data_IF_441972701977
#
_entry.id   IF_441972701977
#
_cell.length_a   1.000
_cell.length_b   1.000
_cell.length_c   1.000
_cell.angle_alpha   90.00
_cell.angle_beta   90.00
_cell.angle_gamma   90.00
#
_symmetry.space_group_name_H-M   'P 1'
#
loop_
_entity.id
_entity.type
_entity.pdbx_description
1 polymer ?
#
# COMPACT_ATOMS: atom_id res chain seq x y z
N UNK A 1 18.68 30.75 -6.24
CA UNK A 1 17.01 30.00 -6.35
C UNK A 1 16.78 29.52 -4.88
N UNK A 2 15.68 29.73 -4.55
CA UNK A 2 15.42 28.94 -2.95
C UNK A 2 14.91 27.43 -3.43
N UNK A 3 15.65 26.60 -2.57
CA UNK A 3 15.74 25.15 -2.74
C UNK A 3 13.94 24.53 -2.04
N UNK A 4 13.22 24.85 -2.74
CA UNK A 4 11.90 23.99 -2.01
C UNK A 4 11.39 22.97 -2.27
N UNK A 5 10.57 22.51 -1.25
CA UNK A 5 9.80 21.33 -1.22
C UNK A 5 8.53 21.58 -0.75
N UNK A 6 7.58 20.68 -0.62
CA UNK A 6 6.46 20.08 0.34
C UNK A 6 6.46 19.58 1.24
N UNK A 7 6.22 20.00 2.39
CA UNK A 7 6.18 18.66 3.77
C UNK A 7 5.27 18.04 4.09
N UNK A 8 5.13 17.09 4.49
CA UNK A 8 4.77 16.14 5.19
C UNK A 8 4.99 15.48 6.21
N UNK A 9 4.19 15.47 7.96
CA UNK A 9 4.74 14.36 8.61
C UNK A 9 4.09 13.53 8.39
N UNK A 10 4.70 12.42 8.25
CA UNK A 10 3.88 10.72 8.27
C UNK A 10 4.52 9.67 9.22
N UNK A 11 4.88 10.81 10.83
CA UNK A 11 4.96 10.21 11.97
C UNK A 11 4.00 9.74 12.63
N UNK A 12 4.36 8.81 13.47
CA UNK A 12 3.23 8.13 14.81
C UNK A 12 2.46 9.01 15.65
N UNK A 13 3.81 10.65 15.61
CA UNK A 13 3.06 11.41 16.87
C UNK A 13 2.23 12.10 16.01
N UNK A 14 2.05 12.79 14.95
CA UNK A 14 2.23 13.70 13.99
C UNK A 14 2.14 15.02 14.46
N UNK A 15 3.44 14.90 15.39
CA UNK A 15 3.88 16.42 16.07
C UNK A 15 3.68 17.29 15.46
N UNK A 16 4.08 17.31 13.56
CA UNK A 16 4.58 18.74 13.10
C UNK A 16 3.34 18.44 11.37
N UNK A 17 2.61 17.66 11.75
CA UNK A 17 1.60 17.63 11.17
C UNK A 17 0.32 19.08 10.60
N UNK A 18 0.92 20.46 11.16
CA UNK A 18 0.51 21.38 11.11
C UNK A 18 1.35 22.24 9.90
N UNK A 19 2.52 21.58 9.92
CA UNK A 19 2.95 21.93 8.49
C UNK A 19 2.70 21.08 7.09
N UNK A 20 1.68 20.09 7.35
CA UNK A 20 1.52 19.11 5.97
C UNK A 20 0.64 20.31 5.00
N UNK A 21 1.15 19.98 3.74
CA UNK A 21 1.01 20.68 2.36
C UNK A 21 1.87 22.26 2.47
N UNK A 22 2.82 22.44 3.31
CA UNK A 22 3.45 23.50 3.33
C UNK A 22 4.27 23.43 2.08
N UNK A 23 4.50 24.77 1.80
CA UNK A 23 6.10 24.90 0.88
C UNK A 23 7.06 25.27 1.72
N UNK A 24 7.65 24.26 2.06
CA UNK A 24 8.84 24.78 2.85
C UNK A 24 10.58 25.04 2.04
N UNK A 25 11.35 26.07 2.26
CA UNK A 25 13.10 25.91 1.99
C UNK A 25 13.59 24.78 2.61
N UNK A 26 14.49 24.00 1.88
CA UNK A 26 14.97 22.82 2.91
C UNK A 26 16.30 23.59 3.90
N UNK A 27 16.44 24.46 3.92
CA UNK A 27 17.09 25.56 5.20
C UNK A 27 16.38 25.05 6.72
N UNK A 28 14.86 25.19 6.17
CA UNK A 28 13.70 24.96 7.26
C UNK A 28 13.89 23.46 7.94
N UNK A 29 14.48 22.68 7.55
CA UNK A 29 14.49 21.15 8.37
C UNK A 29 15.24 21.13 9.14
N UNK A 30 16.13 21.73 9.65
CA UNK A 30 16.94 22.11 10.66
C UNK A 30 16.12 21.78 11.98
N UNK A 31 15.08 23.40 11.95
CA UNK A 31 14.45 23.69 12.73
C UNK A 31 13.48 22.62 13.21
N UNK A 32 12.54 22.06 11.87
CA UNK A 32 11.24 20.87 11.90
C UNK A 32 12.17 19.96 12.67
N UNK A 33 13.70 19.58 12.49
CA UNK A 33 14.49 18.42 13.32
C UNK A 33 14.55 18.67 14.44
N UNK A 34 14.58 20.23 15.07
CA UNK A 34 14.67 20.28 16.35
C UNK A 34 13.38 20.77 17.21
N UNK A 35 12.31 20.90 16.97
CA UNK A 35 10.85 20.79 17.13
C UNK A 35 10.83 19.44 17.19
N UNK A 36 11.14 18.34 16.59
CA UNK A 36 10.76 16.65 16.99
C UNK A 36 11.58 16.48 17.59
N UNK A 37 13.22 16.80 17.62
CA UNK A 37 13.76 16.69 18.50
C UNK A 37 13.72 16.04 20.10
N UNK A 38 13.12 18.08 20.84
CA UNK A 38 12.30 18.06 22.11
C UNK A 38 11.17 17.14 22.14
N UNK A 39 10.21 16.97 21.27
CA UNK A 39 8.88 15.91 21.52
C UNK A 39 9.58 14.81 21.23
N UNK A 40 10.57 14.28 20.95
CA UNK A 40 10.89 13.20 20.98
C UNK A 40 11.47 12.56 22.13
N UNK A 41 12.35 13.82 22.96
CA UNK A 41 13.42 13.93 23.42
C UNK A 41 14.87 12.99 23.20
N UNK A 42 14.92 13.01 21.94
CA UNK A 42 15.69 12.53 21.93
C UNK A 42 17.60 13.12 21.58
N UNK A 43 18.31 12.35 21.49
CA UNK A 43 19.87 13.63 20.83
C UNK A 43 20.65 13.07 20.28
N UNK A 44 19.96 13.56 19.38
CA UNK A 44 20.85 13.44 17.61
C UNK A 44 21.19 14.80 17.03
N UNK A 45 22.38 14.64 16.89
CA UNK A 45 23.10 16.24 15.49
C UNK A 45 22.57 15.46 14.18
N UNK A 46 21.96 17.07 13.91
CA UNK A 46 21.26 16.95 12.36
C UNK A 46 22.57 18.09 12.01
N UNK A 47 23.03 18.05 10.08
CA UNK A 47 23.40 19.34 9.66
C UNK A 47 22.89 21.07 9.93
N UNK A 48 23.30 21.51 10.21
CA UNK A 48 23.13 23.06 10.25
C UNK A 48 22.47 23.85 8.99
N UNK A 49 21.59 24.61 8.80
CA UNK A 49 20.67 25.56 7.75
C UNK A 49 22.02 25.42 6.62
N UNK A 50 23.34 26.01 6.92
CA UNK A 50 24.17 26.17 5.50
C UNK A 50 24.57 25.04 5.26
N UNK A 51 25.07 23.64 5.85
CA UNK A 51 25.84 22.47 5.27
C UNK A 51 24.06 22.25 4.82
N UNK A 52 22.92 22.08 4.62
CA UNK A 52 21.88 21.86 3.86
C UNK A 52 22.16 22.35 2.74
N UNK A 53 22.83 23.59 2.41
CA UNK A 53 22.55 24.23 0.95
C UNK A 53 23.94 23.58 0.12
N UNK A 54 24.73 23.35 0.63
CA UNK A 54 26.07 22.97 0.31
C UNK A 54 25.83 21.22 -0.65
N UNK A 55 25.14 20.33 -0.56
CA UNK A 55 24.65 18.96 -0.93
C UNK A 55 24.49 19.05 -2.66
N UNK A 56 25.62 18.04 -2.91
CA UNK A 56 24.72 17.62 -4.39
C UNK A 56 23.89 16.31 -4.61
N UNK A 57 23.07 16.53 -5.37
CA UNK A 57 21.80 15.68 -5.48
C UNK A 57 21.73 13.99 -5.61
N UNK A 58 23.27 13.97 -6.51
CA UNK A 58 23.83 12.80 -6.74
C UNK A 58 25.12 12.09 -5.74
N UNK A 59 25.13 12.85 -4.85
CA UNK A 59 26.15 12.29 -3.70
C UNK A 59 27.46 12.52 -4.13
N UNK A 60 27.88 13.24 -5.42
CA UNK A 60 29.12 13.01 -5.64
C UNK A 60 30.70 14.12 -5.40
N UNK A 61 29.86 14.87 -4.65
CA UNK A 61 30.52 16.12 -3.31
C UNK A 61 30.19 15.72 -2.10
N UNK A 62 30.99 15.61 -0.83
CA UNK A 62 30.97 15.45 0.23
C UNK A 62 29.89 14.58 0.42
N UNK A 63 29.68 13.25 0.20
CA UNK A 63 28.64 12.47 0.25
C UNK A 63 27.85 11.93 1.90
N UNK A 64 29.27 12.74 3.12
CA UNK A 64 28.75 12.57 4.41
C UNK A 64 27.63 13.66 4.75
N UNK A 65 27.51 14.46 3.91
CA UNK A 65 26.47 15.94 4.10
C UNK A 65 25.25 15.89 3.43
N UNK A 66 25.58 14.87 2.60
CA UNK A 66 24.56 14.22 2.12
C UNK A 66 23.75 13.12 2.72
N UNK A 67 24.43 12.39 3.16
CA UNK A 67 23.75 11.01 3.66
C UNK A 67 23.65 12.07 5.33
N UNK A 68 23.71 13.12 5.91
CA UNK A 68 23.23 13.82 7.32
C UNK A 68 22.03 14.21 6.47
N UNK A 69 22.26 14.96 5.42
CA UNK A 69 20.76 16.21 4.76
C UNK A 69 19.30 14.42 4.97
N UNK A 70 20.01 13.68 3.55
CA UNK A 70 18.86 12.55 3.99
C UNK A 70 18.02 12.12 5.34
N UNK A 71 19.21 11.44 6.14
CA UNK A 71 19.06 11.92 7.60
C UNK A 71 17.92 12.08 8.27
N UNK A 72 18.17 13.83 8.20
CA UNK A 72 17.52 14.56 8.25
C UNK A 72 15.98 14.63 8.03
N UNK A 73 15.68 14.83 6.34
CA UNK A 73 14.42 14.48 5.81
C UNK A 73 13.55 13.55 6.24
N UNK A 74 14.10 11.90 6.28
CA UNK A 74 13.89 10.73 7.16
C UNK A 74 13.06 11.11 8.52
N UNK A 75 13.92 12.20 9.71
CA UNK A 75 13.68 11.99 10.78
C UNK A 75 12.98 13.03 11.07
N UNK A 76 13.01 14.26 10.05
CA UNK A 76 12.18 15.27 10.06
C UNK A 76 10.60 14.76 9.91
N UNK A 77 10.52 14.30 8.73
CA UNK A 77 8.83 13.73 8.14
C UNK A 77 8.36 12.23 8.21
N UNK A 78 9.47 11.21 8.76
CA UNK A 78 8.79 9.77 9.83
C UNK A 78 8.68 9.86 11.01
N UNK A 79 9.53 11.19 12.21
CA UNK A 79 10.32 10.65 13.11
C UNK A 79 10.32 9.93 13.18
N UNK A 80 11.56 8.98 12.83
CA UNK A 80 12.27 7.70 12.60
C UNK A 80 13.61 7.45 12.08
N UNK A 81 14.82 6.85 12.99
CA UNK A 81 16.19 7.13 13.08
C UNK A 81 16.33 6.19 11.64
N UNK A 82 17.27 6.61 10.54
CA UNK A 82 17.65 5.62 9.26
C UNK A 82 18.86 5.09 9.58
N UNK A 83 19.03 3.59 9.71
CA UNK A 83 20.65 3.47 10.14
C UNK A 83 21.11 3.84 8.55
N UNK A 84 22.55 3.72 8.84
CA UNK A 84 23.49 4.30 8.03
C UNK A 84 23.26 3.42 6.39
N UNK A 85 23.35 2.34 6.61
CA UNK A 85 23.25 1.46 5.39
C UNK A 85 21.72 1.04 4.75
N UNK A 86 20.61 2.05 5.52
CA UNK A 86 19.42 2.30 4.41
C UNK A 86 19.74 3.63 3.88
N UNK A 87 20.25 4.95 4.58
CA UNK A 87 20.88 5.93 3.33
C UNK A 87 21.63 5.55 2.71
N UNK A 88 22.44 4.50 2.24
CA UNK A 88 23.33 4.35 1.39
C UNK A 88 22.33 3.07 0.29
N UNK A 89 21.26 3.09 0.30
CA UNK A 89 19.96 2.34 -0.15
C UNK A 89 19.78 3.36 -1.31
N UNK A 90 19.45 4.87 -0.48
CA UNK A 90 19.05 6.10 -1.34
C UNK A 90 19.86 6.27 -2.61
N UNK A 91 21.50 6.13 -2.56
CA UNK A 91 22.21 6.04 -3.33
C UNK A 91 22.22 5.18 -4.70
N UNK A 92 22.07 3.57 -4.34
CA UNK A 92 21.55 2.52 -5.51
C UNK A 92 20.78 2.99 -5.77
N UNK A 93 19.34 3.16 -5.29
CA UNK A 93 17.82 3.92 -6.12
C UNK A 93 18.62 4.86 -7.35
N UNK A 94 19.29 5.78 -6.91
CA UNK A 94 19.52 6.99 -8.02
C UNK A 94 20.66 6.39 -9.07
N UNK A 95 21.67 5.77 -8.58
CA UNK A 95 22.30 5.15 -9.64
C UNK A 95 21.53 4.30 -10.62
N UNK A 96 19.99 3.79 -10.51
CA UNK A 96 19.66 3.22 -11.73
C UNK A 96 18.76 3.89 -12.25
N UNK A 97 18.55 5.19 -12.08
CA UNK A 97 17.50 5.84 -12.72
C UNK A 97 18.43 6.43 -14.28
N UNK A 98 17.72 6.84 -15.27
CA UNK A 98 18.04 6.52 -16.62
C UNK A 98 18.83 8.26 -16.27
N UNK A 99 20.05 8.48 -17.30
CA UNK A 99 21.05 9.70 -17.48
C UNK A 99 20.14 10.99 -17.57
N UNK A 100 18.87 11.15 -18.31
CA UNK A 100 18.12 12.11 -18.09
C UNK A 100 17.68 12.75 -17.09
N UNK A 101 17.11 11.49 -16.08
CA UNK A 101 16.58 12.16 -14.84
C UNK A 101 17.59 12.41 -13.93
N UNK A 102 19.05 11.62 -14.10
CA UNK A 102 19.95 11.91 -12.93
C UNK A 102 20.27 13.60 -13.31
N UNK A 103 20.25 13.81 -14.63
CA UNK A 103 20.84 15.30 -14.87
C UNK A 103 20.09 16.33 -14.72
N UNK A 104 19.07 15.89 -14.84
CA UNK A 104 17.60 17.10 -14.36
C UNK A 104 17.41 17.39 -12.50
N UNK A 105 18.02 16.29 -12.04
CA UNK A 105 17.80 16.13 -10.30
C UNK A 105 18.08 17.23 -9.97
N UNK A 106 17.52 18.31 -9.33
CA UNK A 106 17.94 19.21 -8.46
C UNK A 106 17.89 18.55 -6.72
N UNK A 107 18.49 19.50 -5.89
CA UNK A 107 18.85 19.00 -4.74
C UNK A 107 17.39 19.27 -3.84
N UNK A 108 16.57 19.97 -4.01
CA UNK A 108 15.07 20.05 -3.23
C UNK A 108 14.38 18.48 -4.27
N UNK A 109 14.50 18.33 -5.36
CA UNK A 109 14.00 17.49 -6.08
C UNK A 109 14.17 15.78 -5.05
N UNK A 110 15.78 16.08 -4.78
CA UNK A 110 16.09 14.69 -4.47
C UNK A 110 15.55 14.54 -2.98
N UNK A 111 15.84 15.85 -2.21
CA UNK A 111 15.50 15.82 -0.63
C UNK A 111 14.06 15.14 -0.28
N UNK A 112 13.19 15.70 -1.52
CA UNK A 112 11.74 15.67 -0.94
C UNK A 112 11.53 14.47 -1.43
N UNK A 113 12.12 13.56 -2.33
CA UNK A 113 11.30 12.50 -3.11
C UNK A 113 12.32 11.37 -2.33
N UNK A 114 14.09 11.29 -2.34
CA UNK A 114 14.35 10.50 -2.27
C UNK A 114 14.07 9.44 -0.39
N UNK A 115 14.32 10.77 0.70
CA UNK A 115 13.94 10.10 1.75
C UNK A 115 12.73 9.32 1.65
N UNK A 116 11.78 9.87 1.19
CA UNK A 116 10.01 9.45 1.59
C UNK A 116 10.22 7.90 1.07
N UNK A 117 11.19 7.95 -0.10
CA UNK A 117 10.99 6.56 -1.00
C UNK A 117 11.90 5.31 0.21
N UNK A 118 12.89 5.65 0.64
CA UNK A 118 13.47 4.93 1.76
C UNK A 118 12.95 4.81 2.82
N UNK A 119 11.93 5.86 3.42
CA UNK A 119 11.26 5.59 4.46
C UNK A 119 10.18 4.76 4.49
N UNK A 120 9.35 4.98 3.28
CA UNK A 120 8.02 4.29 3.48
C UNK A 120 8.51 3.18 2.33
N UNK A 121 9.37 2.44 1.84
CA UNK A 121 9.79 1.58 1.02
C UNK A 121 11.13 0.59 1.39
N UNK A 122 10.88 -0.56 1.74
CA UNK A 122 12.24 -1.51 2.05
C UNK A 122 12.33 -1.94 0.44
N UNK A 123 13.64 -1.86 0.36
CA UNK A 123 14.78 -2.26 -0.63
C UNK A 123 15.35 -3.33 -0.60
N UNK A 124 15.79 -4.60 -1.56
CA UNK A 124 17.02 -5.86 -1.28
C UNK A 124 17.67 -5.40 -2.08
N UNK A 125 19.30 -5.57 -2.22
CA UNK A 125 20.47 -5.82 -2.94
C UNK A 125 19.82 -7.05 -3.59
N UNK A 126 19.39 -7.10 -4.62
CA UNK A 126 19.12 -8.35 -5.77
C UNK A 126 19.64 -9.76 -5.15
N UNK A 127 18.56 -11.12 -4.38
CA UNK A 127 19.15 -11.74 -4.83
C UNK A 127 17.95 -12.44 -6.14
N UNK A 128 17.32 -13.40 -6.93
CA UNK A 128 16.75 -13.71 -8.16
C UNK A 128 15.32 -14.24 -7.13
N UNK A 129 16.11 -14.30 -5.62
CA UNK A 129 14.84 -15.24 -4.77
C UNK A 129 14.30 -14.02 -4.71
N UNK A 130 12.67 -13.46 -4.76
CA UNK A 130 11.79 -13.24 -3.84
C UNK A 130 11.84 -12.53 -2.38
N UNK A 131 11.61 -11.45 -2.24
CA UNK A 131 11.77 -10.87 -0.59
C UNK A 131 10.54 -10.73 0.21
N UNK A 132 9.55 -10.83 0.48
CA UNK A 132 8.41 -10.78 1.29
C UNK A 132 8.73 -9.59 1.99
N UNK A 133 9.96 -8.75 2.43
CA UNK A 133 9.99 -7.55 3.05
C UNK A 133 10.08 -6.81 2.27
N UNK A 134 10.48 -6.54 1.22
CA UNK A 134 11.42 -5.78 0.40
C UNK A 134 10.97 -6.03 -1.10
N UNK A 135 10.73 -4.34 -1.79
CA UNK A 135 10.88 -4.46 -2.97
C UNK A 135 11.86 -3.98 -3.46
N UNK A 136 12.23 -4.49 -5.19
CA UNK A 136 13.29 -4.56 -5.70
C UNK A 136 13.59 -3.48 -6.41
N UNK A 137 14.96 -3.07 -6.47
CA UNK A 137 15.65 -1.64 -6.58
C UNK A 137 15.15 -1.01 -8.13
N UNK A 138 15.10 -2.04 -8.79
CA UNK A 138 14.45 -1.77 -10.17
C UNK A 138 13.04 -1.12 -10.16
N UNK A 139 12.18 -1.78 -9.31
CA UNK A 139 10.98 -0.91 -9.62
C UNK A 139 10.70 -0.21 -8.65
N UNK A 140 12.03 0.33 -7.78
CA UNK A 140 11.80 1.41 -6.76
C UNK A 140 12.66 2.49 -7.87
N UNK A 141 13.16 2.37 -9.03
CA UNK A 141 14.23 3.76 -9.38
C UNK A 141 12.48 3.37 -10.59
N UNK A 142 11.94 2.59 -11.45
CA UNK A 142 11.18 3.09 -12.25
C UNK A 142 10.37 3.87 -11.73
N UNK A 143 9.92 3.26 -10.33
CA UNK A 143 8.53 4.51 -9.87
C UNK A 143 9.21 5.82 -9.50
N UNK A 144 10.35 6.06 -8.97
CA UNK A 144 11.14 7.32 -8.87
C UNK A 144 11.16 7.83 -10.33
N UNK A 145 11.22 6.99 -11.64
CA UNK A 145 11.39 7.74 -12.88
C UNK A 145 10.33 8.41 -12.91
N UNK A 146 8.87 7.88 -13.02
CA UNK A 146 7.42 8.31 -13.02
C UNK A 146 7.28 9.70 -12.24
N UNK A 147 7.84 9.48 -10.96
CA UNK A 147 7.43 10.78 -10.21
C UNK A 147 8.27 12.18 -10.63
N UNK A 148 9.88 11.69 -11.00
CA UNK A 148 10.60 12.57 -11.64
C UNK A 148 10.10 13.15 -13.36
N UNK A 149 8.87 12.92 -13.80
CA UNK A 149 8.44 13.15 -15.39
C UNK A 149 7.65 14.20 -15.04
N UNK A 150 7.82 15.23 -16.10
CA UNK A 150 6.40 16.16 -15.86
C UNK A 150 5.97 15.73 -17.07
N UNK A 151 4.76 15.08 -16.66
CA UNK A 151 3.11 14.64 -17.13
C UNK A 151 2.04 15.65 -16.42
N UNK A 152 1.10 15.55 -18.12
CA UNK A 152 0.12 16.03 -17.48
C UNK A 152 -0.74 15.86 -16.49
N UNK A 153 -1.02 14.05 -16.08
CA UNK A 153 -1.67 13.64 -15.45
C UNK A 153 -0.76 12.39 -14.48
N UNK A 154 -0.92 12.21 -13.28
CA UNK A 154 -0.77 11.53 -12.58
C UNK A 154 -1.65 10.44 -11.41
N UNK A 155 -2.22 8.91 -12.23
CA UNK A 155 -3.09 8.56 -11.39
C UNK A 155 -1.99 7.57 -10.41
N UNK A 156 -2.59 7.24 -9.34
CA UNK A 156 -1.92 5.93 -8.16
C UNK A 156 -3.43 5.39 -7.20
N UNK A 157 -3.18 3.96 -7.26
CA UNK A 157 -3.87 3.18 -7.57
C UNK A 157 -3.20 2.45 -5.63
N UNK A 158 -4.16 2.58 -4.70
CA UNK A 158 -3.78 2.17 -3.80
C UNK A 158 -5.10 1.05 -3.27
N UNK A 159 -4.22 -0.13 -3.57
CA UNK A 159 -5.30 -1.50 -2.57
C UNK A 159 -5.47 -1.60 -1.61
N UNK A 160 -6.42 -1.23 -0.95
CA UNK A 160 -6.26 -1.55 0.61
C UNK A 160 -7.26 -3.31 0.14
N UNK A 161 -6.52 -3.97 0.00
CA UNK A 161 -7.12 -5.28 0.41
C UNK A 161 -6.84 -5.66 2.13
N UNK A 162 -8.32 -5.88 2.39
CA UNK A 162 -8.23 -6.89 3.59
C UNK A 162 -8.18 -6.57 5.35
N UNK A 163 -9.36 -6.35 5.38
CA UNK A 163 -9.83 -6.54 7.21
C UNK A 163 -9.50 -7.97 7.77
N UNK A 164 -7.40 -8.67 7.20
CA UNK A 164 -6.94 -9.60 8.04
C UNK A 164 -7.10 -9.31 9.43
N UNK A 165 -7.67 -9.39 9.98
CA UNK A 165 -7.80 -9.26 12.05
C UNK A 165 -7.04 -10.87 11.86
N UNK A 166 -6.28 -10.67 12.99
CA UNK A 166 -5.69 -11.91 13.25
C UNK A 166 -6.39 -13.06 13.28
N UNK A 167 -5.87 -14.22 12.85
CA UNK A 167 -6.19 -15.61 13.20
C UNK A 167 -6.76 -16.12 14.55
N UNK A 168 -5.88 -15.02 15.39
CA UNK A 168 -5.87 -15.53 17.02
C UNK A 168 -7.55 -14.59 16.98
N UNK A 169 -7.44 -13.50 16.84
CA UNK A 169 -8.54 -12.62 17.22
C UNK A 169 -9.29 -12.34 15.92
N UNK A 170 -11.13 -12.97 15.76
CA UNK A 170 -11.21 -13.07 14.27
C UNK A 170 -12.56 -11.32 14.67
N UNK A 171 -12.37 -10.60 15.50
CA UNK A 171 -13.19 -9.45 15.26
C UNK A 171 -12.54 -8.30 14.62
N UNK A 172 -13.34 -7.41 14.11
CA UNK A 172 -12.86 -6.35 13.60
C UNK A 172 -12.98 -5.07 14.91
N UNK A 173 -11.99 -4.22 14.74
CA UNK A 173 -12.26 -2.92 15.27
C UNK A 173 -13.38 -1.98 14.71
N UNK A 174 -14.29 -1.28 15.39
CA UNK A 174 -15.60 -0.41 14.75
C UNK A 174 -14.69 0.79 14.13
N UNK A 175 -13.73 0.77 14.18
CA UNK A 175 -12.81 1.73 13.20
C UNK A 175 -11.82 2.28 12.76
N UNK A 176 -11.42 2.28 12.04
CA UNK A 176 -10.15 2.87 11.34
C UNK A 176 -9.35 3.51 12.17
N UNK A 177 -7.86 2.90 12.29
CA UNK A 177 -6.91 3.73 13.21
C UNK A 177 -6.53 5.44 12.53
N UNK A 178 -7.33 6.13 12.77
CA UNK A 178 -7.23 7.82 12.42
C UNK A 178 -5.53 8.01 12.22
N UNK A 179 -5.04 7.77 13.56
CA UNK A 179 -3.05 8.28 13.28
C UNK A 179 -2.99 7.16 11.90
N UNK A 180 -3.57 5.94 11.93
CA UNK A 180 -2.28 5.04 11.25
C UNK A 180 -2.98 5.70 9.49
N UNK A 181 -4.46 5.78 9.50
CA UNK A 181 -4.77 6.20 8.01
C UNK A 181 -4.29 7.61 7.38
N UNK A 182 -3.99 8.61 8.67
CA UNK A 182 -3.77 9.88 8.74
C UNK A 182 -1.67 10.02 8.02
N UNK A 183 -1.02 8.68 8.14
CA UNK A 183 0.43 8.88 8.36
C UNK A 183 0.04 8.21 6.71
N UNK A 184 -0.57 7.23 6.45
CA UNK A 184 -0.66 6.68 5.32
C UNK A 184 -0.66 7.54 4.00
N UNK A 185 -1.82 8.26 4.18
CA UNK A 185 -2.39 9.32 3.55
C UNK A 185 -0.92 10.44 3.53
N UNK A 186 -0.83 10.85 4.51
CA UNK A 186 0.15 12.20 4.70
C UNK A 186 1.41 11.57 3.79
N UNK A 187 2.43 10.21 3.75
CA UNK A 187 3.42 9.64 3.18
C UNK A 187 3.21 9.67 1.27
N UNK A 188 1.76 9.22 1.23
CA UNK A 188 1.55 9.22 0.07
C UNK A 188 1.76 10.77 -0.73
N UNK A 189 1.11 11.76 0.13
CA UNK A 189 0.94 13.07 0.30
C UNK A 189 2.21 14.05 -0.44
N UNK A 190 3.39 13.20 0.52
CA UNK A 190 4.78 13.55 0.17
C UNK A 190 5.19 12.71 -0.43
N UNK A 191 5.00 11.73 -0.96
CA UNK A 191 5.30 11.54 -2.76
C UNK A 191 5.04 12.59 -4.15
N UNK A 192 3.80 12.56 -3.81
CA UNK A 192 2.98 12.99 -4.89
C UNK A 192 2.71 14.73 -5.19
N UNK A 193 2.47 15.20 -3.88
CA UNK A 193 2.68 16.69 -3.95
C UNK A 193 4.58 17.10 -4.64
N UNK A 194 5.08 16.15 -4.18
CA UNK A 194 6.48 16.51 -4.82
C UNK A 194 6.87 16.15 -6.09
N UNK A 195 6.01 15.21 -6.66
CA UNK A 195 6.02 15.02 -8.35
C UNK A 195 5.92 16.09 -8.99
N UNK A 196 6.43 15.82 -10.62
CA UNK A 196 6.49 16.74 -11.38
C UNK A 196 5.36 16.31 -12.06
N UNK A 197 4.46 15.92 -12.15
CA UNK A 197 3.04 15.53 -12.70
C UNK A 197 2.51 17.24 -12.38
N UNK A 198 1.64 17.26 -13.09
CA UNK A 198 0.57 18.75 -13.14
C UNK A 198 -0.68 18.43 -12.60
N UNK A 199 -1.24 17.35 -12.31
CA UNK A 199 -2.09 16.49 -12.32
C UNK A 199 -2.07 15.63 -11.38
N UNK A 200 -2.37 15.24 -10.02
CA UNK A 200 -2.36 13.54 -9.33
C UNK A 200 -3.44 13.60 -8.53
N UNK A 201 -3.85 11.91 -8.78
CA UNK A 201 -4.79 11.52 -8.67
C UNK A 201 -4.52 10.50 -7.58
N UNK A 202 -4.69 9.98 -6.67
CA UNK A 202 -4.57 8.51 -5.63
C UNK A 202 -6.39 8.29 -5.08
N UNK A 203 -6.45 6.86 -5.89
CA UNK A 203 -7.45 5.78 -5.65
C UNK A 203 -7.58 5.15 -4.57
N UNK A 204 -7.90 5.29 -3.09
CA UNK A 204 -7.80 4.46 -2.60
C UNK A 204 -9.08 3.57 -2.60
N UNK A 205 -8.76 2.15 -2.83
CA UNK A 205 -9.95 1.35 -3.11
C UNK A 205 -10.10 0.18 -1.69
N UNK A 206 -10.82 0.55 -1.59
CA UNK A 206 -11.49 -0.48 -0.19
C UNK A 206 -13.11 -1.38 -0.41
N UNK A 207 -13.04 -2.18 0.11
CA UNK A 207 -14.10 -3.15 0.84
C UNK A 207 -15.10 -2.23 1.43
N UNK A 208 -16.28 -2.29 1.04
CA UNK A 208 -17.61 -1.48 1.18
C UNK A 208 -18.67 -2.24 2.08
N UNK A 209 -19.71 -2.42 2.57
CA UNK A 209 -20.43 -3.18 3.27
C UNK A 209 -21.61 -4.35 2.25
N UNK A 210 -20.75 -4.99 1.87
CA UNK A 210 -21.78 -5.65 0.62
C UNK A 210 -21.66 -6.94 0.23
N UNK A 211 -22.42 -8.02 -0.15
CA UNK A 211 -22.42 -9.46 -0.16
C UNK A 211 -20.55 -9.91 -0.55
N UNK A 212 -19.92 -9.33 -1.38
CA UNK A 212 -18.71 -9.74 -1.76
C UNK A 212 -17.55 -8.69 -0.58
N UNK A 213 -18.27 -8.43 0.38
CA UNK A 213 -17.38 -7.96 1.74
C UNK A 213 -17.49 -9.35 2.26
N UNK A 214 -18.46 -10.48 2.25
CA UNK A 214 -17.55 -11.35 2.84
C UNK A 214 -16.87 -12.43 2.25
N UNK A 215 -16.56 -12.09 0.98
CA UNK A 215 -15.01 -12.63 0.12
C UNK A 215 -13.75 -12.25 0.53
N UNK A 216 -13.84 -10.55 0.94
CA UNK A 216 -12.65 -10.32 1.37
C UNK A 216 -12.24 -9.90 2.91
N UNK A 217 -13.13 -10.55 3.63
CA UNK A 217 -12.97 -10.18 5.26
C UNK A 217 -12.46 -11.91 4.97
N UNK A 218 -11.53 -11.83 6.09
CA UNK A 218 -10.85 -13.24 6.63
C UNK A 218 -11.77 -13.94 6.73
N UNK A 219 -12.24 -15.00 6.30
CA UNK A 219 -13.47 -15.95 6.56
C UNK A 219 -13.68 -16.24 8.39
N UNK A 220 -12.59 -16.19 8.30
CA UNK A 220 -12.68 -16.74 10.44
C UNK A 220 -13.52 -15.42 10.87
N UNK A 221 -13.08 -14.53 10.67
CA UNK A 221 -13.73 -12.95 10.91
C UNK A 221 -15.32 -13.38 10.55
N UNK A 222 -15.71 -13.30 8.96
CA UNK A 222 -16.76 -13.33 8.77
C UNK A 222 -17.79 -14.74 9.42
N UNK A 223 -17.46 -15.92 9.92
CA UNK A 223 -17.88 -16.67 10.39
C UNK A 223 -18.03 -16.43 12.06
N UNK A 224 -17.23 -16.04 12.18
CA UNK A 224 -17.10 -15.36 14.05
C UNK A 224 -18.59 -14.61 14.00
N UNK A 225 -18.79 -13.89 13.21
CA UNK A 225 -19.95 -12.67 13.77
C UNK A 225 -21.42 -13.47 13.07
N UNK A 226 -21.24 -14.12 11.91
CA UNK A 226 -21.93 -14.57 11.34
C UNK A 226 -22.71 -15.79 12.53
N UNK A 227 -21.80 -16.93 13.35
CA UNK A 227 -22.30 -17.88 14.00
C UNK A 227 -23.18 -17.18 15.67
N UNK A 228 -22.73 -16.01 15.83
CA UNK A 228 -22.93 -15.63 16.71
C UNK A 228 -24.51 -14.07 16.65
N UNK A 229 -24.91 -14.38 15.49
CA UNK A 229 -25.85 -14.00 14.66
C UNK A 229 -25.70 -11.82 14.53
N UNK A 230 -24.37 -12.05 14.94
CA UNK A 230 -23.74 -10.40 14.32
C UNK A 230 -23.32 -10.19 12.73
N UNK A 231 -23.68 -10.61 11.94
CA UNK A 231 -23.53 -10.48 10.74
C UNK A 231 -24.08 -8.99 10.30
N UNK A 232 -25.04 -8.07 10.83
CA UNK A 232 -24.98 -7.30 10.78
C UNK A 232 -24.14 -6.13 10.89
N UNK A 233 -24.05 -5.97 12.28
CA UNK A 233 -22.80 -5.61 13.21
C UNK A 233 -21.70 -5.65 12.12
N UNK A 234 -21.12 -6.53 12.09
CA UNK A 234 -19.98 -6.78 10.51
C UNK A 234 -20.19 -5.59 9.43
N UNK A 235 -21.13 -5.35 9.14
CA UNK A 235 -21.66 -5.26 8.06
C UNK A 235 -21.56 -3.56 7.97
N UNK A 236 -22.12 -3.46 9.45
CA UNK A 236 -21.92 -2.10 9.72
C UNK A 236 -20.82 -1.42 10.28
N UNK A 237 -19.78 -2.53 10.27
CA UNK A 237 -18.07 -1.69 10.56
C UNK A 237 -17.84 -1.70 9.20
N UNK A 238 -17.68 -2.03 8.42
CA UNK A 238 -17.71 -2.07 6.79
C UNK A 238 -17.65 -0.40 6.44
N UNK A 239 -19.53 -0.65 6.46
CA UNK A 239 -19.11 0.47 5.77
C UNK A 239 -18.88 2.09 6.72
N UNK A 240 -18.78 1.83 8.22
CA UNK A 240 -17.97 2.56 9.19
C UNK A 240 -16.29 3.19 8.97
N UNK A 241 -15.85 1.75 8.76
CA UNK A 241 -14.67 2.22 7.51
C UNK A 241 -14.50 2.54 6.43
N UNK A 242 -15.23 2.79 5.86
CA UNK A 242 -15.50 3.28 4.13
C UNK A 242 -15.73 5.11 4.23
N UNK A 243 -16.62 5.52 5.57
CA UNK A 243 -16.61 6.88 6.03
C UNK A 243 -15.68 7.37 7.05
N UNK A 244 -14.81 6.75 7.52
CA UNK A 244 -13.60 6.61 8.15
C UNK A 244 -12.59 7.36 7.32
N UNK A 245 -12.71 6.47 6.21
CA UNK A 245 -11.64 6.49 5.25
C UNK A 245 -11.73 8.11 4.32
N UNK A 246 -13.13 8.05 3.93
CA UNK A 246 -13.60 9.38 3.26
C UNK A 246 -13.29 10.32 3.94
N UNK A 247 -13.47 10.77 5.18
CA UNK A 247 -12.89 11.54 6.25
C UNK A 247 -11.57 11.91 5.75
N UNK A 248 -11.13 11.31 6.22
CA UNK A 248 -9.40 11.04 6.25
C UNK A 248 -9.26 11.65 4.82
N UNK A 249 -9.74 11.49 3.79
CA UNK A 249 -9.36 11.62 2.28
C UNK A 249 -9.76 13.26 2.06
N UNK A 250 -10.71 13.65 2.74
CA UNK A 250 -11.43 14.79 2.58
C UNK A 250 -10.38 15.86 2.88
N UNK A 251 -9.69 15.44 4.01
CA UNK A 251 -9.46 16.58 5.43
C UNK A 251 -8.20 17.12 4.67
N UNK A 252 -7.30 15.80 4.21
CA UNK A 252 -6.00 15.79 3.18
C UNK A 252 -6.09 16.73 2.00
N UNK A 253 -7.64 16.64 1.34
CA UNK A 253 -7.52 17.04 0.20
C UNK A 253 -7.80 18.72 0.60
N UNK A 254 -8.28 19.46 1.45
CA UNK A 254 -8.35 20.58 2.05
C UNK A 254 -6.35 21.28 1.88
N UNK A 255 -5.66 20.50 2.48
CA UNK A 255 -4.30 20.53 2.35
C UNK A 255 -3.06 20.41 1.20
N UNK A 256 -4.05 19.41 0.60
CA UNK A 256 -2.80 18.68 -0.59
C UNK A 256 -3.19 19.56 -2.09
N UNK A 257 -2.49 19.35 -2.75
CA UNK A 257 -2.43 19.38 -4.36
C UNK A 257 -2.71 18.39 -4.88
N UNK A 258 -2.90 17.16 -4.42
CA UNK A 258 -2.95 15.99 -4.74
C UNK A 258 -4.52 15.52 -4.11
N UNK A 259 -5.76 14.94 -5.50
CA UNK A 259 -6.65 14.45 -4.94
C UNK A 259 -6.85 13.27 -4.86
N UNK A 260 -6.98 12.79 -3.62
CA UNK A 260 -7.57 11.94 -2.86
C UNK A 260 -9.30 11.28 -2.89
N UNK A 261 -9.43 10.09 -3.19
CA UNK A 261 -10.68 9.22 -3.87
C UNK A 261 -10.58 8.34 -3.03
N UNK A 262 -11.92 8.27 -2.54
CA UNK A 262 -12.42 6.99 -1.91
C UNK A 262 -12.85 6.32 -2.90
N UNK A 263 -12.60 4.79 -3.66
CA UNK A 263 -13.51 3.85 -4.31
C UNK A 263 -13.37 2.53 -3.63
N UNK A 264 -15.08 2.28 -3.68
CA UNK A 264 -15.49 1.13 -3.69
C UNK A 264 -14.66 -0.14 -4.28
N UNK A 265 -14.42 -1.46 -3.74
CA UNK A 265 -13.67 -2.58 -4.71
C UNK A 265 -15.11 -3.03 -5.60
N UNK A 266 -16.26 -2.82 -4.67
CA UNK A 266 -16.89 -4.21 -5.93
C UNK A 266 -17.50 -3.78 -7.52
N UNK A 267 -16.78 -2.82 -8.07
CA UNK A 267 -17.17 -2.50 -9.77
C UNK A 267 -15.52 -2.70 -10.09
N UNK A 268 -14.43 -3.21 -9.25
CA UNK A 268 -13.47 -4.09 -9.21
C UNK A 268 -13.29 -5.45 -9.70
N UNK A 269 -13.93 -6.09 -8.51
CA UNK A 269 -14.26 -7.42 -8.40
C UNK A 269 -15.69 -7.89 -9.55
N UNK A 270 -16.42 -7.28 -10.09
CA UNK A 270 -17.13 -7.04 -10.95
C UNK A 270 -16.49 -7.66 -11.80
N UNK A 271 -15.40 -6.74 -12.20
CA UNK A 271 -14.43 -6.46 -13.94
C UNK A 271 -13.53 -8.16 -13.50
N UNK A 272 -12.69 -8.22 -12.28
CA UNK A 272 -12.12 -9.48 -12.02
C UNK A 272 -12.88 -10.49 -12.53
N UNK A 273 -14.13 -11.02 -11.87
CA UNK A 273 -15.36 -11.96 -11.95
C UNK A 273 -15.49 -12.04 -13.47
N UNK A 274 -15.88 -10.80 -14.14
CA UNK A 274 -15.94 -10.64 -16.17
C UNK A 274 -14.59 -11.73 -16.49
N UNK A 275 -13.43 -10.96 -16.13
CA UNK A 275 -12.36 -11.69 -16.55
C UNK A 275 -11.84 -13.08 -16.43
N UNK A 276 -12.38 -13.66 -15.34
CA UNK A 276 -12.66 -14.86 -14.80
C UNK A 276 -13.27 -15.76 -15.81
N UNK A 277 -14.74 -15.20 -15.64
CA UNK A 277 -15.87 -15.72 -16.62
C UNK A 277 -15.06 -16.08 -18.07
N UNK A 278 -14.23 -15.04 -18.58
CA UNK A 278 -14.00 -15.18 -19.89
C UNK A 278 -13.02 -16.10 -20.22
N UNK A 279 -11.86 -16.51 -18.95
CA UNK A 279 -10.70 -17.30 -19.18
C UNK A 279 -11.29 -18.41 -18.82
N UNK A 280 -12.09 -18.52 -18.03
CA UNK A 280 -12.40 -20.32 -17.29
C UNK A 280 -13.61 -20.63 -17.33
N UNK A 281 -14.62 -20.07 -18.00
CA UNK A 281 -16.14 -20.04 -17.95
C UNK A 281 -16.88 -19.71 -16.75
N UNK A 282 -18.20 -20.01 -16.48
CA UNK A 282 -19.11 -19.37 -15.57
C UNK A 282 -19.08 -19.64 -14.47
N UNK A 283 -18.17 -20.92 -13.77
CA UNK A 283 -17.82 -21.32 -12.55
C UNK A 283 -16.62 -21.41 -12.00
N UNK A 284 -15.29 -20.55 -13.32
CA UNK A 284 -13.93 -20.46 -13.34
C UNK A 284 -13.59 -21.90 -12.66
N UNK A 285 -14.03 -22.82 -13.24
CA UNK A 285 -13.24 -24.21 -13.37
C UNK A 285 -12.29 -24.66 -14.50
N UNK A 286 -12.69 -24.27 -15.89
CA UNK A 286 -12.70 -24.52 -16.62
C UNK A 286 -11.12 -24.67 -17.17
N UNK A 287 -10.57 -25.08 -17.90
CA UNK A 287 -9.87 -24.98 -19.13
C UNK A 287 -9.22 -23.43 -19.19
N UNK A 288 -8.13 -22.98 -19.08
CA UNK A 288 -7.92 -21.16 -19.49
C UNK A 288 -7.97 -21.38 -21.15
N UNK A 289 -8.54 -20.25 -21.44
CA UNK A 289 -8.49 -19.55 -22.97
C UNK A 289 -7.23 -18.89 -22.91
N UNK A 290 -6.71 -18.61 -21.59
CA UNK A 290 -5.59 -17.13 -22.18
C UNK A 290 -4.14 -18.57 -21.44
N UNK A 291 -3.29 -18.39 -22.34
CA UNK A 291 -1.96 -19.14 -22.13
C UNK A 291 -0.80 -18.54 -21.18
N UNK A 292 -1.47 -17.70 -20.25
CA UNK A 292 -0.61 -17.17 -19.62
C UNK A 292 -0.76 -17.68 -17.98
N UNK A 293 -2.20 -18.75 -18.09
CA UNK A 293 -2.82 -19.33 -17.16
C UNK A 293 -2.52 -20.84 -17.46
N UNK A 294 -2.34 -21.17 -18.30
CA UNK A 294 -2.15 -22.66 -18.70
C UNK A 294 -0.69 -23.13 -17.79
N UNK A 295 -1.07 -24.53 -17.58
CA UNK A 295 0.16 -24.77 -16.72
C UNK A 295 1.59 -24.88 -17.27
N UNK A 296 2.48 -24.19 -16.12
CA UNK A 296 3.32 -23.49 -16.25
C UNK A 296 3.67 -21.78 -17.24
N UNK A 297 2.36 -21.42 -17.12
CA UNK A 297 2.27 -19.78 -17.22
C UNK A 297 2.89 -18.93 -16.36
N UNK A 298 2.65 -18.03 -16.70
CA UNK A 298 3.25 -17.33 -14.95
C UNK A 298 2.03 -16.95 -14.00
N UNK A 299 0.83 -16.92 -14.53
CA UNK A 299 -0.48 -16.50 -13.78
C UNK A 299 -0.31 -18.01 -13.02
N UNK A 300 -0.22 -19.42 -14.00
CA UNK A 300 -0.48 -20.68 -12.96
C UNK A 300 0.62 -21.02 -11.83
N UNK A 301 1.56 -20.41 -12.20
CA UNK A 301 2.86 -20.54 -10.65
C UNK A 301 2.53 -19.86 -9.99
N UNK A 302 1.95 -18.35 -10.22
CA UNK A 302 1.23 -17.73 -9.25
C UNK A 302 0.13 -18.24 -8.43
N UNK A 303 -0.95 -19.11 -8.96
CA UNK A 303 -1.77 -19.37 -8.60
C UNK A 303 -1.40 -20.87 -7.72
N UNK A 304 -0.34 -22.08 -8.13
CA UNK A 304 0.33 -22.67 -6.76
C UNK A 304 0.86 -22.05 -5.79
N UNK A 305 1.51 -20.52 -6.22
CA UNK A 305 2.29 -19.86 -5.03
C UNK A 305 0.89 -19.39 -3.86
N UNK A 306 -0.10 -19.05 -4.10
CA UNK A 306 -1.32 -18.51 -3.92
C UNK A 306 -1.94 -19.67 -3.00
N UNK A 307 -1.87 -20.90 -3.73
CA UNK A 307 -2.45 -22.42 -3.05
C UNK A 307 -2.06 -22.65 -1.87
N UNK A 308 -0.55 -22.32 -1.91
CA UNK A 308 0.41 -23.14 -0.62
C UNK A 308 -0.05 -22.37 0.08
N UNK A 309 -0.29 -20.64 0.26
CA UNK A 309 -0.54 -19.67 1.63
C UNK A 309 -2.09 -19.92 1.87
N UNK A 310 -2.95 -20.05 0.56
CA UNK A 310 -4.37 -20.18 1.21
C UNK A 310 -4.89 -21.59 1.71
N UNK A 311 -4.29 -22.83 2.00
CA UNK A 311 -4.42 -23.62 2.33
C UNK A 311 -4.57 -23.47 3.79
N UNK A 312 -4.07 -22.76 4.33
CA UNK A 312 -3.96 -22.77 5.96
C UNK A 312 -4.91 -22.03 6.51
N UNK A 313 -5.90 -21.92 5.75
CA UNK A 313 -7.84 -20.81 5.65
C UNK A 313 -8.41 -21.29 5.13
N UNK A 314 -8.16 -23.14 4.72
CA UNK A 314 -9.13 -23.80 4.19
C UNK A 314 -10.11 -24.61 5.50
N UNK A 315 -10.88 -24.31 5.18
CA UNK A 315 -11.89 -25.46 6.51
C UNK A 315 -11.96 -27.07 6.15
N UNK A 316 -12.30 -27.74 6.59
CA UNK A 316 -12.49 -29.25 6.25
C UNK A 316 -13.98 -29.23 6.39
N UNK A 317 -14.60 -28.65 7.18
CA UNK A 317 -16.14 -28.83 7.48
C UNK A 317 -17.13 -27.22 7.05
N UNK A 318 -17.59 -27.56 5.67
CA UNK A 318 -18.69 -26.78 4.91
C UNK A 318 -19.28 -26.14 6.31
N UNK A 319 -19.42 -24.60 5.39
CA UNK A 319 -20.66 -24.09 6.91
C UNK A 319 -22.47 -24.50 6.72
N UNK A 320 -22.59 -24.53 7.79
CA UNK A 320 -24.24 -24.48 8.06
C UNK A 320 -25.03 -23.67 8.13
N UNK A 321 -24.89 -23.04 6.40
CA UNK A 321 -25.70 -21.83 5.93
C UNK A 321 -27.20 -22.23 6.38
N UNK A 322 -27.99 -22.98 6.72
CA UNK A 322 -29.37 -23.33 7.09
C UNK A 322 -29.79 -22.62 8.56
N UNK A 323 -28.26 -23.08 9.39
CA UNK A 323 -28.62 -22.65 10.65
C UNK A 323 -28.14 -21.45 10.58
N UNK A 324 -26.84 -20.72 10.20
CA UNK A 324 -26.65 -19.34 9.52
C UNK A 324 -27.55 -18.18 9.48
N UNK A 325 -28.11 -18.49 8.49
CA UNK A 325 -29.64 -17.90 8.33
C UNK A 325 -30.49 -17.99 8.83
N UNK A 326 -31.05 -18.93 10.02
CA UNK A 326 -31.90 -18.99 10.94
C UNK A 326 -31.52 -17.90 12.03
N UNK A 327 -30.04 -18.02 12.16
CA UNK A 327 -29.91 -17.42 13.57
C UNK A 327 -29.78 -15.42 12.98
N UNK A 328 -29.21 -15.30 11.85
CA UNK A 328 -29.74 -14.12 11.34
C UNK A 328 -30.75 -13.17 11.30
N UNK A 329 -31.80 -14.43 10.75
CA UNK A 329 -33.56 -13.89 11.17
C UNK A 329 -33.78 -13.49 11.89
N UNK A 330 -33.33 -14.50 12.93
CA UNK A 330 -33.89 -14.33 14.00
C UNK A 330 -32.81 -13.21 15.42
N UNK A 331 -31.97 -12.66 14.67
CA UNK A 331 -31.22 -11.60 15.34
C UNK A 331 -32.36 -10.09 15.04
N UNK A 332 -31.78 -9.00 16.53
CA UNK A 332 -32.35 -7.62 16.50
C UNK A 332 -32.50 -6.83 15.11
N UNK A 333 -31.43 -7.67 14.47
CA UNK A 333 -31.02 -6.26 12.92
C UNK A 333 -31.01 -7.33 11.63
N UNK A 334 -31.88 -8.24 11.71
CA UNK A 334 -31.70 -9.21 10.04
C UNK A 334 -32.34 -8.05 9.15
N UNK A 335 -31.25 -8.86 8.27
CA UNK A 335 -31.29 -8.14 6.86
C UNK A 335 -31.38 -8.85 5.15
N UNK A 336 -31.76 -8.28 4.63
CA UNK A 336 -32.18 -8.83 3.17
C UNK A 336 -29.96 -8.87 2.40
N UNK A 337 -29.52 -8.05 2.96
CA UNK A 337 -28.26 -7.35 2.64
C UNK A 337 -26.96 -8.68 3.42
N UNK A 338 -27.41 -9.05 4.61
CA UNK A 338 -26.68 -9.99 5.55
C UNK A 338 -27.32 -11.92 4.79
N UNK A 339 -28.28 -11.77 4.37
CA UNK A 339 -29.03 -12.98 3.70
C UNK A 339 -27.96 -13.09 2.30
N UNK A 340 -28.01 -12.06 1.74
CA UNK A 340 -26.97 -11.87 0.64
C UNK A 340 -25.82 -12.19 0.53
N UNK A 341 -24.96 -11.55 1.67
CA UNK A 341 -23.44 -12.13 2.14
C UNK A 341 -23.47 -13.43 2.76
N UNK A 342 -24.40 -14.34 3.06
CA UNK A 342 -24.12 -15.42 3.72
C UNK A 342 -24.21 -16.22 2.42
N UNK A 343 -25.26 -16.58 1.02
CA UNK A 343 -25.02 -17.06 0.62
C UNK A 343 -23.93 -17.01 -0.29
N UNK A 344 -23.21 -15.68 -0.54
CA UNK A 344 -22.36 -15.33 -1.33
C UNK A 344 -21.17 -15.91 -0.63
N UNK A 345 -20.90 -15.77 1.00
CA UNK A 345 -19.79 -16.43 1.68
C UNK A 345 -20.04 -17.68 1.36
N UNK A 346 -21.33 -18.75 1.00
CA UNK A 346 -20.95 -20.07 1.46
C UNK A 346 -20.66 -20.65 0.00
N UNK A 347 -21.43 -19.57 -1.36
CA UNK A 347 -20.87 -20.22 -2.85
C UNK A 347 -19.31 -19.90 -2.88
N UNK A 348 -19.00 -18.83 -2.22
CA UNK A 348 -17.55 -18.99 -2.47
C UNK A 348 -16.24 -19.76 -1.71
N UNK A 349 -16.56 -20.31 -0.78
CA UNK A 349 -16.16 -21.28 0.40
C UNK A 349 -16.28 -22.61 -0.06
N UNK A 350 -17.47 -23.13 -0.77
CA UNK A 350 -17.40 -24.21 -1.38
C UNK A 350 -16.41 -24.24 -2.50
N UNK A 351 -16.24 -23.56 -3.42
CA UNK A 351 -15.08 -23.76 -4.20
C UNK A 351 -14.09 -24.03 -3.84
N UNK A 352 -13.15 -24.91 -4.97
CA UNK A 352 -12.43 -25.72 -5.00
C UNK A 352 -10.85 -24.18 -4.59
N UNK A 353 -9.73 -24.89 -3.68
CA UNK A 353 -8.54 -23.79 -3.68
C UNK A 353 -8.09 -23.40 -4.79
N UNK A 354 -7.60 -24.34 -5.41
CA UNK A 354 -7.33 -23.70 -6.93
C UNK A 354 -8.68 -23.16 -7.38
N UNK A 355 -9.95 -23.06 -7.74
CA UNK A 355 -10.73 -21.84 -7.97
C UNK A 355 -10.51 -20.13 -7.41
N UNK A 356 -10.26 -20.63 -6.11
CA UNK A 356 -10.38 -19.30 -5.25
C UNK A 356 -8.66 -18.77 -5.47
N UNK A 357 -7.96 -19.52 -5.53
CA UNK A 357 -6.14 -19.23 -5.65
C UNK A 357 -6.58 -18.13 -6.83
N UNK A 358 -7.17 -19.05 -8.11
CA UNK A 358 -7.23 -18.25 -9.77
C UNK A 358 -8.30 -16.59 -9.62
N UNK A 359 -8.87 -16.81 -8.37
CA UNK A 359 -9.59 -15.46 -8.20
C UNK A 359 -8.30 -14.42 -7.26
N UNK A 360 -7.74 -14.58 -6.36
CA UNK A 360 -6.79 -14.24 -5.88
C UNK A 360 -5.75 -13.28 -6.89
N UNK A 361 -5.41 -14.49 -7.40
CA UNK A 361 -4.10 -14.15 -8.44
C UNK A 361 -4.82 -12.93 -9.76
N UNK A 362 -6.00 -13.65 -9.76
CA UNK A 362 -6.57 -13.07 -11.01
C UNK A 362 -7.24 -11.07 -10.65
N UNK A 363 -7.18 -10.75 -9.33
CA UNK A 363 -7.44 -9.49 -8.63
C UNK A 363 -6.26 -8.58 -8.74
N UNK A 364 -5.27 -9.29 -8.15
CA UNK A 364 -4.02 -8.68 -8.60
C UNK A 364 -3.40 -8.53 -9.67
N UNK A 365 -3.18 -9.53 -10.64
CA UNK A 365 -3.24 -8.95 -12.19
C UNK A 365 -4.33 -8.20 -12.52
N UNK A 366 -5.26 -7.82 -12.58
CA UNK A 366 -6.20 -7.22 -13.23
C UNK A 366 -5.70 -5.69 -12.73
N UNK A 367 -5.33 -5.54 -11.20
CA UNK A 367 -5.05 -4.07 -10.07
C UNK A 367 -3.48 -3.63 -11.42
N UNK A 368 -2.59 -4.73 -11.45
CA UNK A 368 -1.67 -4.19 -12.52
C UNK A 368 -1.62 -3.93 -13.91
N UNK A 369 -3.23 -4.56 -14.40
CA UNK A 369 -3.44 -4.20 -15.96
C UNK A 369 -4.07 -2.39 -15.62
N UNK A 370 -4.54 -2.30 -14.89
CA UNK A 370 -5.38 -1.11 -14.85
C UNK A 370 -4.46 0.15 -14.17
N UNK A 371 -3.51 -0.44 -13.52
CA UNK A 371 -2.11 0.43 -13.48
C UNK A 371 -1.43 0.68 -14.47
N UNK A 372 -1.35 -0.33 -15.54
CA UNK A 372 -0.43 -0.35 -16.52
C UNK A 372 -1.26 0.62 -17.58
N UNK A 373 -2.48 0.07 -17.79
CA UNK A 373 -3.51 1.10 -18.75
C UNK A 373 -3.30 2.53 -18.44
N UNK A 374 -3.27 3.28 -17.23
CA UNK A 374 -3.25 4.62 -16.70
C UNK A 374 -1.87 4.97 -16.84
N UNK A 375 -0.94 4.39 -17.42
CA UNK A 375 0.37 4.77 -17.45
C UNK A 375 0.40 5.10 -15.52
N UNK A 376 0.10 4.49 -14.70
CA UNK A 376 0.00 5.23 -13.03
C UNK A 376 1.18 4.32 -12.53
N UNK A 377 1.16 4.75 -11.14
CA UNK A 377 1.78 3.85 -10.39
C UNK A 377 0.92 3.36 -8.94
N UNK A 378 1.25 2.40 -8.30
CA UNK A 378 0.42 1.51 -7.53
C UNK A 378 1.00 1.45 -6.34
N UNK A 379 0.48 1.24 -4.75
CA UNK A 379 1.55 1.28 -3.62
C UNK A 379 0.09 0.23 -2.93
N UNK A 380 0.83 -0.73 -2.56
CA UNK A 380 0.58 -1.69 -2.18
C UNK A 380 1.25 -1.59 -0.24
N UNK A 381 -0.55 -1.11 0.18
CA UNK A 381 -0.57 -0.67 1.47
C UNK A 381 -0.99 -2.05 2.35
N UNK A 382 -1.76 -3.23 2.19
CA UNK A 382 -2.46 -4.08 2.65
C UNK A 382 -1.16 -5.05 3.54
N UNK A 383 -1.84 -5.89 4.63
CA UNK A 383 -0.69 -6.41 5.31
C UNK A 383 0.39 -7.23 4.55
N UNK A 384 0.20 -8.61 3.45
CA UNK A 384 0.85 -9.07 2.99
C UNK A 384 1.74 -8.40 1.41
N UNK A 385 2.93 -8.66 1.58
CA UNK A 385 3.59 -8.86 -0.13
C UNK A 385 3.92 -10.40 -0.23
N UNK A 386 3.60 -11.18 -1.54
CA UNK A 386 3.84 -11.74 -1.43
C UNK A 386 4.44 -12.26 -2.67
N UNK A 387 5.21 -13.80 -3.16
CA UNK A 387 5.17 -14.26 -4.54
C UNK A 387 4.38 -14.02 -5.30
N UNK A 388 3.28 -14.87 -5.00
CA UNK A 388 2.15 -14.80 -6.20
C UNK A 388 1.82 -13.50 -6.14
N UNK A 389 1.67 -12.19 -5.88
CA UNK A 389 1.05 -11.30 -5.88
C UNK A 389 2.13 -10.04 -6.99
N UNK A 390 3.58 -10.35 -6.30
CA UNK A 390 4.35 -9.89 -7.29
C UNK A 390 4.30 -10.72 -8.73
N UNK A 391 4.34 -12.26 -8.63
CA UNK A 391 3.88 -12.75 -10.00
C UNK A 391 3.01 -12.27 -11.04
N UNK A 392 1.65 -12.44 -10.57
CA UNK A 392 0.52 -11.69 -11.20
C UNK A 392 0.67 -10.69 -11.51
N UNK A 393 1.44 -9.58 -10.83
CA UNK A 393 1.93 -8.36 -11.12
C UNK A 393 2.79 -8.43 -12.43
N UNK A 394 4.00 -9.04 -12.67
CA UNK A 394 4.43 -9.01 -13.51
C UNK A 394 4.46 -9.57 -14.80
N UNK A 395 3.51 -10.86 -14.36
CA UNK A 395 2.71 -11.04 -15.70
C UNK A 395 1.71 -10.41 -16.84
N UNK A 396 1.08 -8.65 -16.03
CA UNK A 396 0.75 -8.00 -16.51
C UNK A 396 1.83 -7.04 -17.12
N UNK A 397 3.17 -6.96 -16.90
CA UNK A 397 3.88 -6.20 -17.50
C UNK A 397 4.84 -6.96 -18.79
N UNK A 398 4.65 -8.23 -18.50
CA UNK A 398 5.17 -8.79 -19.78
C UNK A 398 6.05 -9.66 -19.41
N UNK A 399 7.06 -9.18 -18.50
CA UNK A 399 7.88 -10.04 -17.82
C UNK A 399 8.60 -9.79 -16.49
N UNK A 400 9.48 -10.46 -15.96
CA UNK A 400 9.98 -10.63 -14.65
C UNK A 400 10.58 -10.07 -14.29
N UNK A 401 11.56 -9.28 -15.73
CA UNK A 401 12.89 -8.14 -16.09
C UNK A 401 12.17 -6.74 -16.09
N UNK A 402 10.63 -6.63 -16.54
CA UNK A 402 10.45 -5.31 -16.81
C UNK A 402 10.26 -4.56 -15.51
N UNK A 403 10.65 -3.56 -15.18
CA UNK A 403 10.31 -3.09 -13.99
C UNK A 403 9.51 -1.90 -13.92
N UNK A 404 8.39 -2.74 -12.92
CA UNK A 404 7.22 -2.14 -12.23
C UNK A 404 7.19 -1.23 -11.55
N UNK A 405 6.40 0.03 -12.16
CA UNK A 405 6.11 1.28 -10.79
C UNK A 405 4.97 1.03 -9.75
N UNK A 406 5.66 -0.38 -9.26
CA UNK A 406 4.51 -0.42 -8.49
C UNK A 406 5.07 -1.28 -6.90
N UNK A 407 4.85 -0.49 -6.16
CA UNK A 407 5.61 -0.85 -4.75
C UNK A 407 4.66 -1.21 -3.68
N UNK A 408 5.36 -2.06 -2.59
CA UNK A 408 4.78 -1.94 -1.38
C UNK A 408 5.19 -1.78 -0.34
N UNK A 409 4.58 -0.96 0.09
CA UNK A 409 4.80 0.39 1.72
C UNK A 409 5.69 -0.10 2.64
N UNK A 410 6.43 0.07 3.54
CA UNK A 410 7.38 -0.55 4.41
C UNK A 410 6.59 -1.34 5.60
N UNK A 411 6.19 -2.46 6.00
CA UNK A 411 6.19 -3.36 6.83
C UNK A 411 7.17 -3.42 8.18
N UNK A 412 6.73 -3.82 9.37
CA UNK A 412 7.38 -4.24 10.45
C UNK A 412 6.62 -4.94 11.55
N UNK A 413 7.15 -6.16 11.76
CA UNK A 413 6.97 -6.96 12.93
C UNK A 413 7.66 -6.35 14.00
N UNK A 414 8.91 -5.94 13.94
CA UNK A 414 9.41 -5.23 14.86
C UNK A 414 8.98 -4.25 16.37
N UNK A 415 8.78 -4.64 17.89
CA UNK A 415 8.03 -3.60 18.55
C UNK A 415 8.42 -2.64 18.39
N UNK A 416 6.79 -1.34 18.57
CA UNK A 416 7.25 0.15 17.85
C UNK A 416 7.99 0.72 18.99
N UNK A 417 9.17 0.47 19.88
CA UNK A 417 9.85 0.62 21.22
C UNK A 417 10.67 1.74 20.86
N UNK A 418 11.31 1.78 19.82
CA UNK A 418 12.60 2.51 19.36
C UNK A 418 11.85 3.54 18.39
N UNK A 419 12.56 4.77 18.07
CA UNK A 419 12.94 5.64 17.05
C UNK A 419 13.92 5.28 16.04
N UNK A 420 13.53 4.19 15.28
CA UNK A 420 13.57 3.47 14.61
C UNK A 420 13.31 3.25 13.40
N UNK A 421 13.61 3.41 11.91
CA UNK A 421 12.98 2.88 10.71
C UNK A 421 12.71 1.55 10.06
N UNK A 422 13.55 1.26 11.39
CA UNK A 422 13.48 -0.74 10.97
C UNK A 422 11.84 -1.15 11.81
N UNK A 423 11.17 -0.31 12.49
CA UNK A 423 10.17 -0.74 13.81
C UNK A 423 9.23 0.52 12.82
N UNK A 424 9.22 1.02 11.93
CA UNK A 424 8.37 1.67 10.82
C UNK A 424 7.40 0.87 10.31
N UNK A 425 5.99 1.46 10.38
CA UNK A 425 5.30 0.33 9.68
C UNK A 425 3.83 1.23 8.78
N UNK A 426 3.96 1.10 7.54
CA UNK A 426 2.73 2.14 6.72
C UNK A 426 1.84 1.69 6.27
N UNK A 427 1.64 0.13 6.40
CA UNK A 427 0.82 -1.34 6.43
C UNK A 427 0.32 -1.42 7.79
N UNK A 428 -0.76 -2.03 7.91
CA UNK A 428 -2.02 -2.27 8.84
C UNK A 428 -1.92 -1.26 9.87
N UNK A 429 -3.07 -0.41 9.26
CA UNK A 429 -3.97 0.88 10.15
C UNK A 429 -5.09 0.30 10.10
N UNK A 430 -5.70 -1.06 10.05
CA UNK A 430 -6.90 -1.73 10.74
C UNK A 430 -7.04 -2.00 11.97
#
# INVERSE_FOLDING_TARGET
MTERMTFWDYSRSQTLSRFNGSVIDVRELAELCAIRKEADSTDLQFPSPDEMTGIHPLALKRPRRWEAAIAAVIYACSGQIAARQEIIKARELLDRLGRPERSALTVSRMLALVPAMIAGFRFSRQGETFNPEANRYLEGARFLSVLLEDRPALDVEIGLCAHRAGVTNPVLPEHVSPTGADRMVAFVGALLDNSLARKRTVNVSQQTATDRAASTVNSLVFTHYAAEGRLEHLLRILDQHADDMRTVLARHNTVSRTEFRFTPLDPFSDSVERDMERVFGPDWSGAPADPRWESGGTLDAAVEEAKGKMARFMRNEPLDLDRLLTLHKNSDHASERGVSALHWFDRHQRQSLEVRARYDVAFHHRLALTTLHKDGVGIGMERGWDAYQWLAWSAAYGSTRTAMPLLYARSSTEPANHISLRTFNLRQFW
#
